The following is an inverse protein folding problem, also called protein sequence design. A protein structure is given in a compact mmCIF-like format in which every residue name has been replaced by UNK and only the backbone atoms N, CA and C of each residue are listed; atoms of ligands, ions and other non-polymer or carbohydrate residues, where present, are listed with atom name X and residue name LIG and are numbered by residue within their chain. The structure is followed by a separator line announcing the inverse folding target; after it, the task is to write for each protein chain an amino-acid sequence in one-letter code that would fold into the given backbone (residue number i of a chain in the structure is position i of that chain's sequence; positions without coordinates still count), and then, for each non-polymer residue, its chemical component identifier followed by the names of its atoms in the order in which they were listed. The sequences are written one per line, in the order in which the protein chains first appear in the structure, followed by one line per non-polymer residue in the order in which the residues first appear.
data_IF_621191259075
#
_entry.id   IF_621191259075
#
_cell.length_a   1.000
_cell.length_b   1.000
_cell.length_c   1.000
_cell.angle_alpha   90.00
_cell.angle_beta   90.00
_cell.angle_gamma   90.00
#
_symmetry.space_group_name_H-M   'P 1'
#
loop_
_entity.id
_entity.type
_entity.pdbx_description
1 polymer ?
#
# COMPACT_ATOMS: atom_id res chain seq x y z
N UNK A 1 14.66 44.20 7.92
CA UNK A 1 15.24 42.98 7.75
C UNK A 1 15.01 41.86 8.86
N UNK A 2 14.62 43.02 10.44
CA UNK A 2 14.29 41.64 11.19
C UNK A 2 12.75 41.16 11.11
N UNK A 3 11.90 41.57 10.87
CA UNK A 3 10.75 41.61 10.50
C UNK A 3 10.33 40.70 9.50
N UNK A 4 10.95 40.65 8.14
CA UNK A 4 10.96 40.13 7.44
C UNK A 4 11.65 38.28 7.81
N UNK A 5 12.53 38.07 8.34
CA UNK A 5 13.26 36.26 8.56
C UNK A 5 12.47 36.23 9.62
N UNK A 6 11.74 37.10 10.67
CA UNK A 6 10.35 36.28 11.35
C UNK A 6 9.57 36.04 10.69
N UNK A 7 8.68 36.45 9.64
CA UNK A 7 7.47 35.99 8.86
C UNK A 7 8.08 34.51 8.30
N UNK A 8 9.57 34.61 7.89
CA UNK A 8 10.09 33.54 6.99
C UNK A 8 9.90 32.43 7.87
N UNK A 9 10.57 32.39 9.06
CA UNK A 9 11.10 31.58 9.90
C UNK A 9 9.40 30.76 10.38
N UNK A 10 7.99 31.62 10.89
CA UNK A 10 6.80 31.52 10.69
C UNK A 10 6.29 30.69 9.66
N UNK A 11 6.26 31.16 8.64
CA UNK A 11 5.80 30.29 7.46
C UNK A 11 6.69 29.00 7.28
N UNK A 12 7.96 28.56 7.44
CA UNK A 12 8.90 27.60 7.29
C UNK A 12 8.07 26.44 8.47
N UNK A 13 7.82 26.70 9.66
CA UNK A 13 7.48 26.38 11.19
C UNK A 13 5.83 25.87 10.82
N UNK A 14 5.38 26.61 10.08
CA UNK A 14 3.78 26.11 9.96
C UNK A 14 3.45 25.03 9.09
N UNK A 15 4.31 25.70 7.48
CA UNK A 15 4.54 24.64 6.58
C UNK A 15 4.77 23.10 6.67
N UNK A 16 6.11 23.03 8.24
CA UNK A 16 6.16 21.75 8.06
C UNK A 16 5.58 20.49 8.66
N UNK A 17 4.53 21.48 9.65
CA UNK A 17 3.53 20.69 10.04
C UNK A 17 2.45 20.54 9.40
N UNK A 18 1.93 20.86 8.31
CA UNK A 18 1.85 19.88 7.41
C UNK A 18 2.14 19.28 6.82
N UNK A 19 3.21 18.95 6.31
CA UNK A 19 4.17 18.11 5.96
C UNK A 19 4.24 16.55 6.39
N UNK A 20 4.02 16.72 7.80
CA UNK A 20 3.41 15.64 9.19
C UNK A 20 2.09 15.54 8.94
N UNK A 21 1.44 14.34 7.64
CA UNK A 21 0.51 14.19 7.33
C UNK A 21 0.67 12.63 8.19
N UNK A 22 -0.20 12.21 9.06
CA UNK A 22 -0.17 10.77 9.91
C UNK A 22 -0.82 10.35 8.33
N UNK A 23 -0.28 9.26 8.32
CA UNK A 23 -0.85 8.04 7.30
C UNK A 23 -2.27 7.95 7.64
N UNK A 24 -2.81 8.63 6.64
CA UNK A 24 -4.74 8.38 6.92
C UNK A 24 -5.10 6.92 7.62
N UNK A 25 -5.64 6.95 8.41
CA UNK A 25 -5.97 5.45 9.23
C UNK A 25 -7.39 4.87 7.96
N UNK A 26 -7.17 3.88 7.24
CA UNK A 26 -8.62 3.68 6.37
C UNK A 26 -8.97 2.08 7.20
N UNK A 27 -10.78 2.53 6.54
CA UNK A 27 -11.62 1.55 6.66
C UNK A 27 -11.84 0.88 5.61
N UNK A 28 -11.83 1.16 4.79
CA UNK A 28 -11.50 0.14 3.28
C UNK A 28 -10.83 0.72 1.97
N UNK A 29 -11.30 0.33 0.83
CA UNK A 29 -10.67 0.77 -0.33
C UNK A 29 -11.33 2.03 -0.84
N UNK A 30 -12.15 2.17 -0.08
CA UNK A 30 -12.93 3.73 -0.85
C UNK A 30 -12.18 5.00 -0.10
N UNK A 31 -11.61 4.64 1.17
CA UNK A 31 -10.58 5.95 1.86
C UNK A 31 -9.42 6.37 1.32
N UNK A 32 -8.94 5.18 0.15
CA UNK A 32 -7.50 4.99 -0.42
C UNK A 32 -8.27 5.55 -2.06
N UNK A 33 -6.29 6.42 -2.83
CA UNK A 33 -6.39 6.64 -4.15
C UNK A 33 -6.81 5.11 -5.07
N UNK A 34 -6.64 5.62 -6.24
CA UNK A 34 -7.73 4.09 -7.03
C UNK A 34 -6.18 3.54 -6.98
N UNK A 35 -5.23 4.00 -7.06
CA UNK A 35 -3.79 3.24 -7.41
C UNK A 35 -2.69 2.64 -6.14
N UNK A 36 -3.77 2.55 -4.39
CA UNK A 36 -3.87 2.14 -3.56
C UNK A 36 -4.70 1.44 -2.94
N UNK A 37 -4.19 0.63 -1.88
CA UNK A 37 -5.33 -0.27 -1.06
C UNK A 37 -5.43 -0.28 0.10
N UNK A 38 -6.02 -0.75 1.45
CA UNK A 38 -5.77 -0.82 2.59
C UNK A 38 -5.49 -2.00 3.37
N UNK A 39 -4.27 -1.71 4.05
CA UNK A 39 -3.22 -2.51 4.24
C UNK A 39 -3.45 -2.79 5.94
N UNK A 40 -3.31 -3.99 6.39
CA UNK A 40 -3.36 -3.75 8.16
C UNK A 40 -1.84 -4.63 8.29
N UNK A 41 -0.86 -4.34 9.13
CA UNK A 41 0.39 -4.82 9.20
C UNK A 41 -0.13 -6.54 10.59
N UNK A 42 0.76 -7.11 10.72
CA UNK A 42 0.84 -8.46 11.72
C UNK A 42 0.87 -8.72 12.92
N UNK A 43 1.49 -6.79 13.64
CA UNK A 43 1.55 -6.76 14.63
C UNK A 43 0.01 -6.31 15.54
N UNK A 44 0.32 -6.63 16.64
CA UNK A 44 -0.92 -6.24 17.76
C UNK A 44 -1.21 -4.79 17.18
N UNK A 45 -2.58 -4.27 17.27
CA UNK A 45 -2.84 -2.71 17.24
C UNK A 45 -2.69 -2.40 16.21
N UNK A 46 -1.71 -2.89 15.33
CA UNK A 46 -1.59 -2.09 14.14
C UNK A 46 -2.59 -1.36 13.31
N UNK A 47 -2.34 -0.27 12.99
CA UNK A 47 -3.65 0.60 12.56
C UNK A 47 -3.34 0.65 10.57
N UNK A 48 -4.49 0.40 10.49
CA UNK A 48 -5.24 0.16 8.67
C UNK A 48 -4.71 1.01 7.68
N UNK A 49 -4.15 1.57 7.05
CA UNK A 49 -3.53 2.36 6.10
C UNK A 49 -3.48 2.19 4.68
N UNK A 50 -3.99 3.11 3.70
CA UNK A 50 -3.19 3.43 2.69
C UNK A 50 -1.61 3.01 2.02
N UNK A 51 -1.88 1.95 1.42
CA UNK A 51 -0.42 1.55 0.68
C UNK A 51 -0.41 1.21 -1.02
N UNK A 52 0.37 1.89 -1.81
CA UNK A 52 0.23 1.94 -3.63
C UNK A 52 0.46 -0.10 -3.81
N UNK A 53 -0.25 0.01 -4.78
CA UNK A 53 -0.69 -1.05 -5.18
C UNK A 53 1.41 -1.79 -5.79
N UNK A 54 1.03 -3.07 -5.57
CA UNK A 54 2.95 -3.07 -6.08
C UNK A 54 3.10 -3.46 -7.58
N UNK A 55 3.91 -2.57 -8.00
CA UNK A 55 5.01 -2.29 -9.25
C UNK A 55 5.88 -3.46 -9.51
N UNK A 56 6.20 -4.19 -10.44
CA UNK A 56 7.07 -4.88 -11.23
C UNK A 56 8.13 -4.81 -10.37
N UNK A 57 8.67 -5.85 -10.01
CA UNK A 57 10.00 -6.37 -8.99
C UNK A 57 9.76 -6.03 -7.31
N UNK A 58 8.71 -4.89 -6.72
CA UNK A 58 8.61 -5.36 -5.50
C UNK A 58 8.01 -6.55 -4.65
N UNK A 59 8.29 -6.40 -3.78
CA UNK A 59 7.67 -7.60 -2.76
C UNK A 59 6.37 -7.67 -2.76
N UNK A 60 5.80 -8.86 -2.33
CA UNK A 60 3.87 -8.84 -2.55
C UNK A 60 4.47 -9.88 -1.91
N UNK A 61 2.65 -10.17 -0.90
CA UNK A 61 2.58 -11.51 -0.35
C UNK A 61 1.51 -12.13 -1.03
N UNK A 62 2.24 -13.46 -1.85
CA UNK A 62 1.19 -14.71 -2.33
C UNK A 62 0.27 -14.91 -1.96
N UNK A 63 -1.35 -15.38 -2.47
CA UNK A 63 -2.45 -15.83 -1.92
C UNK A 63 -3.21 -14.45 -0.70
N UNK A 64 -2.37 -13.53 -1.07
CA UNK A 64 -3.21 -12.65 -0.22
C UNK A 64 -4.54 -11.87 -0.48
N UNK A 65 -5.50 -12.65 -0.48
CA UNK A 65 -7.09 -12.20 -0.23
C UNK A 65 -7.33 -11.36 0.77
N UNK A 66 -7.98 -9.76 -0.01
CA UNK A 66 -8.66 -8.94 1.36
C UNK A 66 -9.89 -9.81 2.22
N UNK A 67 -9.59 -9.37 3.30
CA UNK A 67 -10.65 -10.01 4.01
C UNK A 67 -11.36 -8.65 4.82
N UNK A 68 -12.31 -8.50 5.25
CA UNK A 68 -12.95 -8.11 6.57
C UNK A 68 -12.83 -8.43 7.69
N UNK A 69 -12.53 -7.48 8.31
CA UNK A 69 -12.24 -7.45 9.82
C UNK A 69 -12.54 -6.51 10.32
N UNK A 70 -12.52 -6.98 12.12
CA UNK A 70 -12.89 -5.59 13.24
C UNK A 70 -11.42 -5.93 13.99
N UNK A 71 -11.34 -4.54 14.16
CA UNK A 71 -10.10 -4.24 14.95
C UNK A 71 -10.53 -3.81 16.44
N UNK A 72 -10.15 -4.83 17.18
CA UNK A 72 -10.09 -3.72 18.52
C UNK A 72 -8.88 -3.02 19.28
N UNK A 73 -9.50 -1.69 19.84
CA UNK A 73 -8.23 -0.94 20.03
C UNK A 73 -8.43 -0.18 21.65
N UNK A 74 -7.06 -0.94 22.72
CA UNK A 74 -7.50 -0.52 23.88
C UNK A 74 -7.46 0.80 24.28
N UNK A 75 -7.70 1.92 23.31
CA UNK A 75 -7.60 3.33 23.64
C UNK A 75 -8.97 3.23 24.24
N UNK A 76 -9.20 4.49 25.24
CA UNK A 76 -10.63 4.89 26.38
C UNK A 76 -11.08 4.09 26.74
N UNK A 77 -10.89 2.70 27.10
CA UNK A 77 -11.86 1.74 27.07
C UNK A 77 -12.25 0.77 25.75
N UNK A 78 -11.50 0.94 25.01
CA UNK A 78 -12.11 0.42 24.06
C UNK A 78 -12.47 0.72 22.69
N UNK A 79 -12.14 0.24 21.65
CA UNK A 79 -13.05 1.06 20.75
C UNK A 79 -13.02 -0.38 19.33
N UNK A 80 -14.01 -0.60 19.12
CA UNK A 80 -14.18 -1.42 17.75
C UNK A 80 -14.21 -0.90 16.77
N UNK A 81 -13.24 -1.15 15.46
CA UNK A 81 -13.58 -0.50 14.25
C UNK A 81 -13.68 -1.55 12.86
N UNK A 82 -14.85 -1.39 12.35
CA UNK A 82 -15.17 -2.49 11.29
C UNK A 82 -14.07 -1.76 9.57
N UNK A 83 -13.48 -2.72 9.24
CA UNK A 83 -13.07 -3.01 8.22
C UNK A 83 -12.75 -3.88 6.91
N UNK A 84 -13.43 -3.47 6.01
CA UNK A 84 -13.74 -4.15 4.50
C UNK A 84 -12.38 -3.82 4.03
N UNK A 85 -12.45 -5.18 3.16
CA UNK A 85 -11.65 -5.33 2.30
C UNK A 85 -10.03 -5.36 2.51
N UNK A 86 -9.54 -5.23 3.77
CA UNK A 86 -8.15 -4.87 3.86
C UNK A 86 -7.44 -5.75 3.76
N UNK A 87 -6.18 -5.85 3.09
CA UNK A 87 -4.95 -6.72 2.79
C UNK A 87 -3.92 -6.63 3.90
N UNK A 88 -3.31 -7.78 3.87
CA UNK A 88 -2.03 -8.09 5.10
C UNK A 88 -0.97 -8.16 4.70
N UNK A 89 0.02 -7.46 5.24
CA UNK A 89 1.39 -6.71 5.17
C UNK A 89 1.80 -5.82 3.47
N UNK A 90 0.79 -6.13 2.35
CA UNK A 90 1.42 -5.33 1.17
C UNK A 90 -0.10 -5.58 -0.04
N UNK A 91 -0.24 -4.38 -0.69
CA UNK A 91 -1.13 -4.48 -1.57
C UNK A 91 -0.81 -5.34 -2.62
N UNK A 92 -1.97 -5.76 -3.13
CA UNK A 92 -1.98 -6.30 -4.69
C UNK A 92 -1.02 -5.97 -5.56
N UNK A 93 -0.68 -7.14 -6.30
CA UNK A 93 0.16 -5.93 -7.77
C UNK A 93 -0.82 -5.13 -8.44
N UNK A 94 -0.10 -4.06 -9.41
CA UNK A 94 -0.84 -3.02 -10.01
C UNK A 94 -1.08 -4.31 -10.89
N UNK A 95 -2.36 -3.51 -11.94
CA UNK A 95 -3.02 -4.55 -12.78
C UNK A 95 -1.98 -4.79 -13.67
N UNK A 96 -2.83 -6.39 -14.01
CA UNK A 96 -1.58 -7.01 -15.43
C UNK A 96 -0.40 -7.52 -14.80
N UNK A 97 0.10 -7.21 -13.36
CA UNK A 97 0.79 -8.39 -12.46
C UNK A 97 0.83 -9.13 -11.46
N UNK A 98 1.17 -10.46 -11.23
CA UNK A 98 0.61 -11.81 -10.59
C UNK A 98 2.07 -11.60 -9.47
N UNK A 99 1.63 -12.22 -7.91
CA UNK A 99 2.82 -12.08 -7.02
C UNK A 99 3.37 -13.27 -7.46
N UNK A 100 4.45 -13.82 -7.69
CA UNK A 100 5.01 -15.09 -7.85
C UNK A 100 6.54 -15.00 -7.63
N UNK A 101 6.87 -15.59 -6.60
CA UNK A 101 8.05 -16.08 -5.56
C UNK A 101 8.24 -14.84 -5.05
N UNK A 102 7.24 -13.94 -4.45
CA UNK A 102 6.98 -12.62 -3.52
C UNK A 102 7.33 -11.76 -4.21
N UNK A 103 7.26 -12.02 -5.32
CA UNK A 103 7.61 -10.36 -6.25
C UNK A 103 6.36 -10.28 -7.42
N UNK A 104 6.44 -9.12 -7.35
CA UNK A 104 5.18 -8.42 -8.80
C UNK A 104 6.01 -8.82 -9.66
N UNK A 105 5.53 -9.73 -10.40
CA UNK A 105 6.19 -9.66 -12.12
C UNK A 105 5.06 -9.80 -12.99
N UNK A 106 5.19 -9.52 -14.36
CA UNK A 106 4.13 -9.98 -15.77
C UNK A 106 3.30 -10.96 -15.17
N UNK A 107 1.85 -11.02 -14.94
CA UNK A 107 1.12 -11.87 -15.46
C UNK A 107 1.68 -12.72 -17.17
N UNK A 108 2.59 -13.58 -16.73
CA UNK A 108 2.95 -14.56 -17.96
C UNK A 108 1.79 -14.99 -18.34
N UNK A 109 1.18 -14.38 -19.46
CA UNK A 109 0.15 -15.62 -20.05
C UNK A 109 0.51 -17.02 -20.33
N UNK A 110 -0.08 -17.96 -19.84
CA UNK A 110 0.25 -19.03 -19.24
C UNK A 110 1.16 -19.68 -20.08
N UNK A 111 1.95 -20.71 -19.78
CA UNK A 111 2.49 -21.99 -20.13
C UNK A 111 2.48 -22.19 -22.02
N UNK A 112 3.23 -20.43 -22.59
CA UNK A 112 3.46 -20.47 -23.97
C UNK A 112 4.94 -19.70 -24.23
N UNK A 113 5.77 -19.19 -22.94
CA UNK A 113 7.45 -18.84 -22.77
C UNK A 113 7.96 -19.57 -23.19
N UNK A 114 7.58 -21.14 -23.86
CA UNK A 114 8.18 -21.88 -23.63
C UNK A 114 8.42 -21.79 -25.43
N UNK A 115 7.71 -21.27 -26.39
CA UNK A 115 8.23 -21.51 -27.51
C UNK A 115 8.61 -20.10 -28.42
N UNK A 116 8.60 -18.73 -27.72
CA UNK A 116 8.53 -17.83 -28.36
C UNK A 116 10.46 -17.44 -28.70
N UNK A 117 11.13 -17.85 -27.52
CA UNK A 117 12.38 -17.96 -27.48
C UNK A 117 13.31 -18.88 -28.50
N UNK A 118 12.27 -19.88 -28.86
CA UNK A 118 13.24 -21.22 -29.80
C UNK A 118 13.25 -20.64 -30.73
N UNK A 119 12.05 -20.08 -31.43
CA UNK A 119 12.00 -19.45 -32.76
C UNK A 119 12.66 -18.19 -33.35
N UNK A 120 13.90 -17.54 -32.42
CA UNK A 120 14.74 -16.39 -32.49
C UNK A 120 16.50 -17.15 -33.12
N UNK A 121 16.60 -18.56 -32.50
CA UNK A 121 17.67 -19.38 -32.71
C UNK A 121 17.87 -20.24 -33.71
N UNK A 122 16.26 -20.28 -34.74
CA UNK A 122 16.53 -20.89 -35.72
C UNK A 122 16.11 -20.60 -37.05
N UNK A 123 16.06 -18.95 -36.93
CA UNK A 123 16.09 -18.48 -38.16
C UNK A 123 17.76 -17.87 -38.84
#
# INVERSE_FOLDING_TARGET
MRAVVTLVILCVMIGSVWTFVLPHSCGGPQDCARDECCVVGMQRFSIPHCMKLGQIGETCRPYNAPQNRTFWYPYHGGTLKQNSNTYTLFCPCAGGLQCTAAQCQPTTMGNHVGNDLASIYHG
#
